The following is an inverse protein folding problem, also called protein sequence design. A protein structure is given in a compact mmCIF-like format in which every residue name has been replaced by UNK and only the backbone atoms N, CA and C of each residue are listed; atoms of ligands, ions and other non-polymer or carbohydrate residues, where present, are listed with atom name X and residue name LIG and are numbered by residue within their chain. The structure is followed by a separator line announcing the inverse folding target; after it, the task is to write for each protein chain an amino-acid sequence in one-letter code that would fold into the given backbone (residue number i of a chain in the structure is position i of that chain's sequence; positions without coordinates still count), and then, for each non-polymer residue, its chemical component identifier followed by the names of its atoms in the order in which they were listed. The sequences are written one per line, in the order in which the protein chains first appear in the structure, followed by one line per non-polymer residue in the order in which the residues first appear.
data_IF_749910777106
#
_entry.id   IF_749910777106
#
_cell.length_a   1.000
_cell.length_b   1.000
_cell.length_c   1.000
_cell.angle_alpha   90.00
_cell.angle_beta   90.00
_cell.angle_gamma   90.00
#
_symmetry.space_group_name_H-M   'P 1'
#
loop_
_entity.id
_entity.type
_entity.pdbx_description
1 polymer ?
#
# COMPACT_ATOMS: atom_id res chain seq x y z
N UNK A 1 5.80 5.52 -13.09
CA UNK A 1 6.64 5.39 -11.41
C UNK A 1 7.10 6.74 -10.72
N UNK A 2 7.99 7.27 -11.98
CA UNK A 2 8.27 8.72 -11.11
C UNK A 2 6.49 9.37 -10.98
N UNK A 3 5.86 9.59 -11.63
CA UNK A 3 4.35 10.54 -11.58
C UNK A 3 3.97 9.78 -10.34
N UNK A 4 3.63 8.66 -9.83
CA UNK A 4 3.24 8.13 -8.74
C UNK A 4 3.87 8.07 -7.81
N UNK A 5 5.39 8.33 -7.35
CA UNK A 5 6.13 8.65 -6.39
C UNK A 5 5.85 9.90 -5.99
N UNK A 6 5.61 10.71 -7.09
CA UNK A 6 5.35 12.37 -7.21
C UNK A 6 4.11 12.97 -6.12
N UNK A 7 3.30 11.79 -6.34
CA UNK A 7 1.72 11.78 -6.16
C UNK A 7 1.54 11.51 -4.63
N UNK A 8 2.40 10.24 -4.58
CA UNK A 8 2.66 9.84 -2.87
C UNK A 8 3.60 10.51 -1.46
N UNK A 9 4.43 11.24 -2.49
CA UNK A 9 5.08 12.51 -1.74
C UNK A 9 4.43 13.53 -1.38
N UNK A 10 3.35 13.96 -2.18
CA UNK A 10 2.17 15.29 -1.74
C UNK A 10 1.11 14.91 -0.95
N UNK A 11 0.96 13.48 -1.41
CA UNK A 11 -0.04 13.11 -0.32
C UNK A 11 0.31 12.98 1.16
N UNK A 12 1.78 12.50 1.39
CA UNK A 12 2.42 12.53 2.71
C UNK A 12 2.40 13.94 3.38
N UNK A 13 2.70 14.81 2.38
CA UNK A 13 2.91 16.39 2.25
C UNK A 13 1.33 16.81 3.48
N UNK A 14 0.39 16.37 2.81
CA UNK A 14 -0.89 16.70 2.49
C UNK A 14 -1.41 16.00 3.97
N UNK A 15 -0.49 15.22 4.91
CA UNK A 15 -1.00 14.63 5.48
C UNK A 15 -2.16 13.33 5.59
N UNK A 16 -2.02 12.53 4.12
CA UNK A 16 -2.62 11.72 4.15
C UNK A 16 -1.81 10.63 3.89
N UNK A 17 -2.23 9.40 4.19
CA UNK A 17 -1.37 7.96 4.21
C UNK A 17 -2.05 7.21 3.25
N UNK A 18 -0.86 7.22 2.13
CA UNK A 18 -1.16 5.92 1.41
C UNK A 18 -1.25 4.65 1.53
N UNK A 19 -2.00 4.31 1.36
CA UNK A 19 -1.71 2.79 1.77
C UNK A 19 -2.14 1.58 -0.03
N UNK A 20 -1.49 0.92 -0.27
CA UNK A 20 -1.16 -0.17 -1.52
C UNK A 20 -2.08 -1.17 -1.33
N UNK A 21 -2.92 -1.70 -1.54
CA UNK A 21 -3.21 -3.50 -1.78
C UNK A 21 -3.34 -3.71 -3.25
N UNK A 22 -2.87 -4.74 -3.78
CA UNK A 22 -2.78 -5.06 -4.61
C UNK A 22 -2.17 -6.71 -4.93
N UNK A 23 -3.09 -7.16 -6.13
CA UNK A 23 -2.94 -8.81 -6.50
C UNK A 23 -1.83 -9.13 -7.09
N UNK A 24 -0.82 -7.53 -7.16
CA UNK A 24 0.43 -8.27 -8.37
C UNK A 24 1.57 -9.04 -7.51
N UNK A 25 1.71 -9.78 -7.88
CA UNK A 25 2.46 -10.81 -7.38
C UNK A 25 4.43 -10.24 -7.17
N UNK A 26 4.67 -9.66 -7.75
CA UNK A 26 6.06 -8.78 -8.14
C UNK A 26 6.00 -7.34 -7.74
N UNK A 27 5.01 -7.32 -7.32
CA UNK A 27 5.08 -5.79 -6.15
C UNK A 27 6.06 -5.89 -5.00
N UNK A 28 6.48 -6.75 -4.62
CA UNK A 28 6.97 -6.76 -3.91
C UNK A 28 8.48 -5.78 -3.79
N UNK A 29 8.62 -6.18 -5.46
CA UNK A 29 10.49 -5.37 -6.01
C UNK A 29 9.93 -3.98 -6.00
N UNK A 30 8.97 -3.61 -6.43
CA UNK A 30 9.00 -1.93 -6.70
C UNK A 30 8.14 -1.21 -5.41
N UNK A 31 6.99 -1.87 -5.02
CA UNK A 31 6.44 -0.89 -3.63
C UNK A 31 7.65 -0.69 -2.61
N UNK A 32 8.19 -1.61 -1.85
CA UNK A 32 8.90 -0.89 -1.10
C UNK A 32 9.58 0.26 -1.33
N UNK A 33 9.99 0.99 -2.27
CA UNK A 33 10.79 2.08 -3.47
C UNK A 33 9.45 3.12 -3.22
N UNK A 34 8.35 2.80 -3.35
CA UNK A 34 7.10 3.94 -3.24
C UNK A 34 6.09 3.93 -2.39
N UNK A 35 6.04 2.91 -1.43
CA UNK A 35 5.21 2.85 -0.46
C UNK A 35 6.16 3.03 0.79
N UNK A 36 7.36 2.59 1.42
CA UNK A 36 8.14 2.12 2.29
C UNK A 36 7.53 0.59 2.27
N UNK A 37 8.44 -0.02 3.41
CA UNK A 37 7.73 -1.67 3.51
C UNK A 37 6.55 -1.54 4.17
N UNK A 38 6.62 -0.88 5.29
CA UNK A 38 5.09 -0.97 5.99
C UNK A 38 3.49 -0.56 5.36
N UNK A 39 3.70 -0.11 3.62
CA UNK A 39 2.87 0.48 3.58
C UNK A 39 2.18 -0.22 1.92
N UNK A 40 2.31 -1.12 2.49
CA UNK A 40 1.13 -1.95 1.29
C UNK A 40 0.84 -3.70 1.54
N UNK A 41 0.11 -3.91 0.99
CA UNK A 41 -0.08 -4.94 0.90
C UNK A 41 -0.51 -6.15 0.00
N UNK A 42 0.05 -7.28 -0.27
CA UNK A 42 0.12 -8.30 -1.81
C UNK A 42 -0.53 -9.32 -0.72
N UNK A 43 -1.90 -9.19 -1.95
CA UNK A 43 -3.01 -10.76 -1.97
C UNK A 43 -2.51 -11.19 -3.02
N UNK A 44 -2.75 -12.49 -3.20
CA UNK A 44 -2.79 -13.80 -3.54
C UNK A 44 -3.97 -13.79 -4.84
N UNK A 45 -5.51 -13.36 -4.23
CA UNK A 45 -6.27 -13.04 -4.52
C UNK A 45 -7.48 -12.39 -4.14
N UNK A 46 -8.78 -11.97 -4.63
CA UNK A 46 -9.20 -10.62 -4.70
C UNK A 46 -10.57 -11.60 -3.16
N UNK A 47 -10.28 -12.25 -3.22
CA UNK A 47 -11.28 -13.09 -2.24
C UNK A 47 -10.71 -12.87 -0.88
N UNK A 48 -9.57 -12.96 -0.53
CA UNK A 48 -8.79 -13.04 0.99
C UNK A 48 -8.82 -11.72 1.29
N UNK A 49 -9.34 -9.94 0.51
CA UNK A 49 -9.54 -9.19 1.26
C UNK A 49 -10.03 -8.94 2.27
N UNK A 50 -12.10 -9.30 2.14
CA UNK A 50 -12.14 -9.19 3.49
C UNK A 50 -11.83 -9.77 4.86
N UNK A 51 -11.24 -10.94 4.37
CA UNK A 51 -10.31 -11.78 5.91
C UNK A 51 -9.38 -10.79 6.31
N UNK A 52 -8.70 -10.19 5.45
CA UNK A 52 -7.60 -8.97 5.59
C UNK A 52 -7.42 -7.75 6.37
N UNK A 53 -8.75 -6.90 5.48
CA UNK A 53 -9.40 -5.79 6.41
C UNK A 53 -8.99 -5.50 7.49
N UNK A 54 -9.56 -6.42 8.82
CA UNK A 54 -9.53 -6.03 9.89
C UNK A 54 -7.81 -5.79 10.30
N UNK A 55 -6.99 -6.24 9.78
CA UNK A 55 -5.04 -6.42 10.03
C UNK A 55 -4.69 -5.12 9.44
N UNK A 56 -5.36 -5.11 8.32
CA UNK A 56 -4.97 -3.35 7.52
C UNK A 56 -5.58 -2.72 8.17
N UNK A 57 -6.92 -2.36 8.41
CA UNK A 57 -7.15 -1.25 9.09
C UNK A 57 -6.04 -0.60 10.31
N UNK A 58 -6.23 -1.85 11.46
CA UNK A 58 -5.21 -1.62 12.31
C UNK A 58 -4.11 -1.37 11.93
N UNK A 59 -3.39 -1.27 10.58
CA UNK A 59 -1.75 -0.83 10.77
C UNK A 59 -2.24 0.39 10.58
N UNK A 60 -3.20 0.99 9.82
CA UNK A 60 -3.47 2.10 9.36
C UNK A 60 -3.93 3.09 10.12
N UNK A 61 -4.66 2.76 11.56
CA UNK A 61 -4.91 3.83 12.78
C UNK A 61 -4.14 3.53 13.95
N UNK A 62 -3.38 3.11 13.79
CA UNK A 62 -2.10 2.87 15.27
C UNK A 62 -1.38 3.59 15.08
#
# INVERSE_FOLDING_TARGET
IEDTRRALIEARRARVHPYCITIDELARDYLPHLYGPAAYTVLNEVSALPLKVSDIYRRLTS
#
